data_IF_774669363799
#
_entry.id   IF_774669363799
#
_cell.length_a   1.000
_cell.length_b   1.000
_cell.length_c   1.000
_cell.angle_alpha   90.00
_cell.angle_beta   90.00
_cell.angle_gamma   90.00
#
_symmetry.space_group_name_H-M   'P 1'
#
loop_
_entity.id
_entity.type
_entity.pdbx_description
1 polymer ?
#
# COMPACT_ATOMS: atom_id res chain seq x y z
N UNK A 1 13.73 23.30 16.06
CA UNK A 1 13.14 24.38 16.82
C UNK A 1 14.66 24.60 17.73
N UNK A 2 14.95 25.62 17.87
CA UNK A 2 16.38 26.19 18.44
C UNK A 2 16.27 26.08 19.79
N UNK A 3 17.78 26.52 20.35
CA UNK A 3 18.11 26.34 21.70
C UNK A 3 17.54 25.66 22.63
N UNK A 4 19.18 25.37 23.73
CA UNK A 4 19.26 25.92 24.81
C UNK A 4 20.92 25.17 25.26
N UNK A 5 21.69 26.55 25.23
CA UNK A 5 23.29 26.75 25.83
C UNK A 5 23.73 25.58 26.53
N UNK A 6 25.42 25.81 25.87
CA UNK A 6 26.66 25.16 26.93
C UNK A 6 26.55 24.99 28.10
N UNK A 7 27.21 24.14 28.41
CA UNK A 7 28.16 24.06 29.97
C UNK A 7 29.02 23.43 29.74
N UNK A 8 30.47 23.91 29.19
CA UNK A 8 31.65 23.54 29.42
C UNK A 8 32.38 23.41 30.95
N UNK A 9 32.05 22.28 31.52
CA UNK A 9 33.26 21.87 32.78
C UNK A 9 34.17 21.17 32.21
N UNK A 10 35.17 21.74 32.36
CA UNK A 10 36.70 21.34 32.48
C UNK A 10 36.46 20.50 33.74
N UNK A 11 36.52 19.47 33.52
CA UNK A 11 37.18 18.41 34.48
C UNK A 11 38.46 17.32 33.94
N UNK A 12 39.83 17.82 35.01
CA UNK A 12 41.19 17.37 34.87
C UNK A 12 40.92 15.70 34.57
N UNK A 13 42.18 15.44 34.26
CA UNK A 13 42.56 13.94 34.12
C UNK A 13 42.76 13.44 35.67
N UNK A 14 42.42 13.27 36.73
CA UNK A 14 42.72 12.55 37.91
C UNK A 14 43.61 11.16 37.49
N UNK A 15 44.73 11.16 36.98
CA UNK A 15 45.45 9.71 37.05
C UNK A 15 45.62 9.32 38.37
N UNK A 16 43.95 7.98 38.13
CA UNK A 16 44.54 7.03 39.25
C UNK A 16 45.32 5.76 38.91
N UNK A 17 46.19 5.14 39.67
CA UNK A 17 47.15 4.47 39.04
C UNK A 17 46.17 2.96 39.02
N UNK A 18 46.62 2.17 37.79
CA UNK A 18 46.21 0.80 37.38
C UNK A 18 46.18 -0.31 38.65
N UNK A 19 45.64 0.26 39.72
CA UNK A 19 45.69 -1.36 40.94
C UNK A 19 44.54 -1.58 41.80
N UNK A 20 43.39 -0.58 41.14
CA UNK A 20 42.01 -0.69 41.79
C UNK A 20 41.11 -0.13 40.37
N UNK A 21 40.61 -0.96 39.57
CA UNK A 21 39.86 -0.36 38.46
C UNK A 21 38.42 -1.10 39.16
N UNK A 22 37.50 0.14 39.49
CA UNK A 22 36.60 -0.24 40.19
C UNK A 22 35.31 -1.12 39.55
N UNK A 23 35.26 -2.65 40.47
CA UNK A 23 34.39 -3.36 39.96
C UNK A 23 33.13 -3.06 39.93
N UNK A 24 32.04 -3.25 38.73
CA UNK A 24 30.89 -2.55 38.48
C UNK A 24 29.74 -3.84 39.23
N UNK A 25 29.37 -2.50 41.20
CA UNK A 25 28.80 -3.18 41.44
C UNK A 25 28.10 -4.40 40.76
N UNK A 26 27.32 -5.25 41.30
CA UNK A 26 25.75 -6.00 40.14
C UNK A 26 24.61 -5.62 40.54
N UNK A 27 24.46 -5.08 41.66
CA UNK A 27 22.89 -4.48 41.86
C UNK A 27 22.84 -2.89 41.17
N UNK A 28 24.17 -2.49 40.44
CA UNK A 28 24.54 -1.19 39.39
C UNK A 28 23.84 -1.78 38.20
N UNK A 29 24.52 -3.20 37.38
CA UNK A 29 24.04 -3.62 36.68
C UNK A 29 22.57 -4.47 36.43
N UNK A 30 22.12 -5.08 37.62
CA UNK A 30 21.06 -4.78 37.56
C UNK A 30 20.01 -3.77 37.78
N UNK A 31 20.36 -2.94 37.91
CA UNK A 31 19.21 -1.60 38.10
C UNK A 31 19.18 -0.95 36.91
N UNK A 32 20.54 -0.92 35.94
CA UNK A 32 20.67 -0.68 34.91
C UNK A 32 19.61 -1.52 33.60
N UNK A 33 20.05 -3.12 33.27
CA UNK A 33 19.11 -3.80 32.49
C UNK A 33 17.49 -3.21 33.19
N UNK A 34 17.41 -3.40 34.42
CA UNK A 34 15.37 -3.20 34.55
C UNK A 34 14.90 -1.90 34.01
N UNK A 35 15.69 -0.54 33.68
CA UNK A 35 16.18 0.35 33.41
C UNK A 35 15.83 0.79 31.59
N UNK A 36 16.66 -0.20 31.32
CA UNK A 36 17.19 -0.48 29.68
C UNK A 36 15.78 -1.77 29.07
N UNK A 37 15.24 -2.18 29.69
CA UNK A 37 13.88 -2.84 29.69
C UNK A 37 12.51 -2.25 29.84
N UNK A 38 12.89 -1.30 30.21
CA UNK A 38 11.75 0.18 30.73
C UNK A 38 10.73 0.40 29.08
N UNK A 39 9.56 0.67 29.35
CA UNK A 39 8.75 1.55 28.29
C UNK A 39 8.88 2.82 28.51
N UNK A 40 9.42 3.16 29.49
CA UNK A 40 9.89 5.03 29.31
C UNK A 40 11.10 5.04 28.97
N UNK A 41 10.80 6.16 27.86
CA UNK A 41 12.41 6.27 27.05
C UNK A 41 13.26 7.24 27.88
N UNK A 42 13.10 7.73 29.39
CA UNK A 42 13.84 8.54 29.87
C UNK A 42 14.28 7.96 30.81
N UNK A 43 13.62 6.47 31.42
CA UNK A 43 14.52 5.13 31.92
C UNK A 43 15.83 5.02 31.01
N UNK A 44 15.08 4.56 29.82
CA UNK A 44 16.08 3.79 28.97
C UNK A 44 17.39 4.54 29.15
N UNK A 45 17.39 5.86 28.21
CA UNK A 45 18.50 6.78 28.19
C UNK A 45 19.39 7.07 29.76
N UNK A 46 18.38 7.10 30.47
CA UNK A 46 19.39 7.05 31.98
C UNK A 46 20.13 5.64 32.16
N UNK A 47 19.61 4.87 31.94
CA UNK A 47 20.23 3.94 32.34
C UNK A 47 22.01 3.91 31.39
N UNK A 48 21.59 4.36 29.69
CA UNK A 48 22.55 3.99 28.77
C UNK A 48 23.66 5.22 28.82
N UNK A 49 23.47 6.30 29.29
CA UNK A 49 24.02 7.46 30.04
C UNK A 49 25.53 6.93 31.29
N UNK A 50 24.47 6.32 32.43
CA UNK A 50 24.94 5.20 33.21
C UNK A 50 26.46 4.81 32.18
N UNK A 51 25.99 4.09 31.42
CA UNK A 51 27.11 2.76 30.83
C UNK A 51 28.46 3.82 30.04
N UNK A 52 28.17 5.00 30.03
CA UNK A 52 29.15 5.95 28.85
C UNK A 52 30.15 7.11 29.99
N UNK A 53 29.80 6.33 30.91
CA UNK A 53 30.55 6.96 32.00
C UNK A 53 31.71 6.32 32.63
N UNK A 54 31.67 4.53 32.03
CA UNK A 54 32.43 3.91 32.87
C UNK A 54 33.60 3.29 31.99
N UNK A 55 35.17 2.40 32.98
CA UNK A 55 36.19 2.47 32.81
C UNK A 55 35.87 1.02 31.36
N UNK A 56 36.79 0.88 30.37
CA UNK A 56 36.94 -0.18 29.43
C UNK A 56 36.54 -1.45 30.14
N UNK A 57 37.14 -1.57 31.28
CA UNK A 57 36.87 -3.39 32.21
C UNK A 57 35.40 -3.33 32.58
N UNK A 58 34.53 -1.98 32.26
CA UNK A 58 33.08 -2.67 32.59
C UNK A 58 32.39 -2.71 31.53
N UNK A 59 32.74 -2.82 30.39
CA UNK A 59 32.01 -2.57 29.19
C UNK A 59 31.49 -4.41 28.65
N UNK A 60 32.36 -5.10 28.70
CA UNK A 60 31.38 -6.78 28.19
C UNK A 60 30.57 -7.18 29.34
N UNK A 61 30.47 -6.41 30.82
CA UNK A 61 29.64 -6.72 31.44
C UNK A 61 28.20 -5.84 30.91
N UNK A 62 28.36 -4.45 30.31
CA UNK A 62 27.02 -3.76 30.11
C UNK A 62 26.80 -4.36 28.27
N UNK A 63 27.54 -5.00 27.57
CA UNK A 63 27.19 -5.48 26.43
C UNK A 63 26.57 -6.58 26.48
N UNK A 64 26.32 -7.03 27.69
CA UNK A 64 25.93 -8.36 27.63
C UNK A 64 24.27 -8.04 28.60
N UNK A 65 24.19 -7.12 29.22
CA UNK A 65 23.35 -6.16 29.69
C UNK A 65 22.24 -5.63 28.46
N UNK A 66 23.01 -5.01 27.51
CA UNK A 66 22.57 -4.23 26.60
C UNK A 66 21.59 -5.61 25.17
N UNK A 67 22.59 -6.98 25.44
CA UNK A 67 22.07 -7.54 24.89
C UNK A 67 20.94 -8.42 25.58
N UNK A 68 21.02 -8.54 26.38
CA UNK A 68 19.48 -9.15 27.61
C UNK A 68 18.43 -8.46 27.25
N UNK A 69 18.72 -6.99 27.29
CA UNK A 69 18.04 -5.76 26.82
C UNK A 69 16.86 -6.24 25.39
N UNK A 70 17.85 -6.04 24.47
CA UNK A 70 17.54 -6.58 23.56
C UNK A 70 16.40 -7.59 22.99
N UNK A 71 16.76 -8.79 23.72
CA UNK A 71 16.36 -10.07 23.52
C UNK A 71 14.89 -9.72 23.96
N UNK A 72 14.66 -8.85 25.26
CA UNK A 72 13.17 -8.76 26.31
C UNK A 72 12.75 -7.51 25.12
N UNK A 73 13.01 -6.75 24.69
CA UNK A 73 11.93 -5.82 23.53
C UNK A 73 11.67 -6.50 22.64
N UNK A 74 12.55 -8.11 21.72
CA UNK A 74 12.38 -8.45 20.57
C UNK A 74 10.87 -9.12 21.32
N UNK A 75 11.68 -10.01 22.18
CA UNK A 75 9.99 -10.85 23.06
C UNK A 75 8.80 -9.92 23.17
N UNK A 76 8.66 -8.54 23.54
CA UNK A 76 7.65 -7.80 23.56
C UNK A 76 7.49 -7.43 22.27
N UNK A 77 7.49 -7.44 21.28
CA UNK A 77 7.63 -7.60 20.47
C UNK A 77 6.56 -8.02 19.30
N UNK A 78 7.16 -9.83 19.70
CA UNK A 78 6.87 -10.72 19.51
C UNK A 78 5.56 -10.94 20.41
N UNK A 79 5.50 -10.70 21.56
CA UNK A 79 3.67 -10.42 22.12
C UNK A 79 2.41 -9.34 21.37
N UNK A 80 3.22 -8.22 21.38
CA UNK A 80 2.01 -7.40 20.94
C UNK A 80 1.81 -7.69 19.82
N UNK A 81 2.84 -8.46 18.84
CA UNK A 81 2.20 -8.68 17.40
C UNK A 81 1.09 -9.58 17.54
N UNK A 82 1.47 -10.73 17.98
CA UNK A 82 1.04 -12.29 18.30
C UNK A 82 -0.13 -11.86 19.79
N UNK A 83 -0.52 -10.83 19.77
CA UNK A 83 -1.84 -10.61 21.15
C UNK A 83 -2.60 -11.08 20.86
N UNK A 84 -3.52 -11.94 20.79
CA UNK A 84 -5.31 -12.21 21.29
C UNK A 84 -6.22 -11.60 20.33
N UNK A 85 -7.40 -12.23 20.44
CA UNK A 85 -8.46 -11.91 19.13
C UNK A 85 -8.52 -10.46 18.75
N UNK A 86 -8.50 -10.01 20.01
CA UNK A 86 -8.92 -8.39 19.48
C UNK A 86 -7.72 -7.13 18.77
N UNK A 87 -6.86 -8.06 18.02
CA UNK A 87 -5.68 -7.41 17.29
C UNK A 87 -6.30 -7.38 16.24
N UNK A 88 -6.71 -6.36 15.65
CA UNK A 88 -6.98 -5.82 14.06
C UNK A 88 -5.96 -6.54 13.03
N UNK A 89 -4.65 -6.05 13.73
CA UNK A 89 -3.73 -6.82 12.64
C UNK A 89 -3.75 -8.46 11.96
N UNK A 90 -3.65 -9.30 13.25
CA UNK A 90 -4.27 -10.91 12.92
C UNK A 90 -5.44 -10.83 12.21
N UNK A 91 -6.45 -10.15 12.10
CA UNK A 91 -7.43 -10.12 11.17
C UNK A 91 -7.45 -9.84 10.08
N UNK A 92 -6.70 -8.13 9.36
CA UNK A 92 -6.46 -7.75 8.51
C UNK A 92 -5.44 -8.39 7.61
N UNK A 93 -4.05 -8.57 8.60
CA UNK A 93 -2.94 -9.00 7.57
C UNK A 93 -3.49 -10.42 6.45
N UNK A 94 -3.71 -11.50 6.98
CA UNK A 94 -3.96 -12.10 6.18
C UNK A 94 -5.25 -12.30 5.35
N UNK A 95 -6.17 -11.56 5.49
CA UNK A 95 -7.39 -10.76 4.25
C UNK A 95 -6.57 -9.88 3.01
N UNK A 96 -5.26 -9.13 3.68
CA UNK A 96 -4.71 -8.63 2.77
C UNK A 96 -3.66 -9.43 1.79
N UNK A 97 -3.16 -10.43 2.01
CA UNK A 97 -2.60 -11.50 1.66
C UNK A 97 -3.31 -12.20 0.75
N UNK A 98 -4.57 -12.90 1.26
CA UNK A 98 -5.42 -13.63 0.89
C UNK A 98 -5.89 -12.92 -0.83
N UNK A 99 -6.48 -11.39 -0.23
CA UNK A 99 -6.56 -10.44 -1.60
C UNK A 99 -5.33 -10.20 -2.70
N UNK A 100 -3.98 -9.91 -2.36
CA UNK A 100 -2.87 -9.97 -3.33
C UNK A 100 -2.86 -11.26 -4.19
N UNK A 101 -2.93 -12.47 -3.42
CA UNK A 101 -2.98 -13.84 -4.57
C UNK A 101 -4.08 -14.05 -5.15
N UNK A 102 -4.73 -13.76 -4.82
CA UNK A 102 -6.19 -14.35 -5.42
C UNK A 102 -6.68 -12.92 -6.48
N UNK A 103 -6.32 -11.41 -6.17
CA UNK A 103 -6.07 -10.47 -7.62
C UNK A 103 -5.25 -11.34 -8.52
N UNK A 104 -4.13 -11.55 -8.37
CA UNK A 104 -3.34 -12.40 -9.26
C UNK A 104 -3.52 -13.60 -10.18
N UNK A 105 -4.37 -14.15 -9.53
CA UNK A 105 -4.19 -15.64 -10.08
C UNK A 105 -5.77 -15.32 -10.85
N UNK A 106 -6.65 -14.26 -10.40
CA UNK A 106 -7.95 -14.06 -11.41
C UNK A 106 -8.06 -13.27 -12.05
N UNK A 107 -6.67 -12.53 -12.23
CA UNK A 107 -6.22 -11.22 -13.35
C UNK A 107 -5.79 -12.12 -14.22
N UNK A 108 -4.90 -13.32 -13.93
CA UNK A 108 -4.23 -14.08 -15.38
C UNK A 108 -4.99 -15.06 -15.99
N UNK A 109 -6.84 -15.15 -15.30
CA UNK A 109 -7.62 -15.72 -15.36
C UNK A 109 -8.79 -15.39 -16.33
N UNK A 110 -8.69 -13.82 -16.70
CA UNK A 110 -9.36 -12.66 -17.16
C UNK A 110 -8.86 -12.77 -18.58
N UNK A 111 -7.72 -12.77 -18.19
CA UNK A 111 -6.36 -12.05 -19.68
C UNK A 111 -7.26 -13.96 -20.87
N UNK A 112 -7.58 -14.71 -20.29
CA UNK A 112 -7.58 -16.31 -21.31
C UNK A 112 -8.69 -15.97 -22.07
N UNK A 113 -8.61 -15.87 -23.28
CA UNK A 113 -9.33 -16.53 -24.58
C UNK A 113 -10.13 -17.75 -24.34
N UNK A 114 -11.83 -17.32 -23.41
CA UNK A 114 -12.69 -18.78 -23.32
C UNK A 114 -13.13 -19.00 -24.83
N UNK A 115 -12.72 -19.08 -26.01
CA UNK A 115 -13.45 -18.74 -27.29
C UNK A 115 -14.82 -19.22 -27.08
N UNK A 116 -15.76 -17.95 -25.92
CA UNK A 116 -16.97 -17.83 -25.22
C UNK A 116 -17.84 -18.95 -25.09
N UNK A 117 -16.83 -19.95 -24.38
CA UNK A 117 -17.64 -21.00 -23.62
C UNK A 117 -18.50 -20.20 -22.46
N UNK A 118 -19.34 -20.25 -22.54
CA UNK A 118 -20.13 -20.00 -21.31
C UNK A 118 -20.11 -20.70 -19.75
N UNK A 119 -20.23 -21.85 -20.01
CA UNK A 119 -19.25 -22.67 -18.41
C UNK A 119 -18.07 -22.01 -18.03
N UNK A 120 -17.49 -21.72 -18.84
CA UNK A 120 -15.88 -21.35 -18.36
C UNK A 120 -15.99 -19.60 -18.15
N UNK A 121 -16.81 -18.95 -18.70
CA UNK A 121 -17.19 -17.54 -18.48
C UNK A 121 -17.93 -17.51 -16.59
N UNK A 122 -19.32 -18.56 -16.94
CA UNK A 122 -19.42 -18.75 -15.29
C UNK A 122 -18.92 -18.94 -14.34
N UNK A 123 -17.71 -19.93 -14.54
CA UNK A 123 -16.79 -20.41 -13.80
C UNK A 123 -15.52 -18.64 -13.48
N UNK A 124 -15.42 -17.84 -14.35
CA UNK A 124 -14.73 -17.07 -14.17
C UNK A 124 -15.62 -15.75 -13.23
N UNK A 125 -16.83 -15.74 -13.56
CA UNK A 125 -17.53 -14.70 -12.71
C UNK A 125 -17.29 -15.38 -11.01
N UNK A 126 -17.50 -16.62 -11.09
CA UNK A 126 -17.10 -17.08 -9.44
C UNK A 126 -16.56 -16.47 -9.19
N UNK A 127 -15.08 -16.83 -9.65
CA UNK A 127 -13.88 -16.03 -9.08
C UNK A 127 -13.64 -15.03 -9.14
N UNK A 128 -14.24 -14.24 -10.01
CA UNK A 128 -14.25 -12.49 -9.57
C UNK A 128 -15.16 -12.22 -8.37
N UNK A 129 -16.37 -13.03 -8.05
CA UNK A 129 -16.96 -12.86 -7.40
C UNK A 129 -16.06 -13.07 -5.37
N UNK A 130 -15.37 -14.35 -5.63
CA UNK A 130 -14.50 -14.74 -4.90
C UNK A 130 -13.85 -13.45 -3.89
N UNK A 131 -12.74 -12.90 -5.26
CA UNK A 131 -12.38 -11.62 -5.21
C UNK A 131 -12.98 -10.44 -4.26
N UNK A 132 -13.66 -10.59 -4.68
CA UNK A 132 -15.28 -8.99 -4.45
C UNK A 132 -15.77 -10.09 -2.90
N UNK A 133 -15.84 -10.80 -2.20
CA UNK A 133 -16.03 -11.25 -1.11
C UNK A 133 -14.31 -10.91 -0.38
N UNK A 134 -13.27 -11.16 -0.30
CA UNK A 134 -12.31 -11.07 0.30
C UNK A 134 -11.74 -9.61 0.29
N UNK A 135 -12.36 -8.30 -1.35
CA UNK A 135 -12.03 -7.21 -0.97
C UNK A 135 -12.81 -6.44 0.09
N UNK A 136 -14.56 -7.14 0.20
CA UNK A 136 -15.19 -6.79 0.70
C UNK A 136 -15.10 -6.47 2.43
N UNK A 137 -13.98 -7.87 2.81
CA UNK A 137 -13.45 -8.39 3.93
C UNK A 137 -12.40 -7.34 4.71
N UNK A 138 -11.66 -7.09 3.70
CA UNK A 138 -10.92 -5.96 3.64
C UNK A 138 -10.81 -4.75 3.91
N UNK A 139 -11.50 -4.23 2.91
CA UNK A 139 -12.56 -3.17 3.51
C UNK A 139 -12.90 -2.68 5.15
N UNK A 140 -13.69 -3.71 5.86
CA UNK A 140 -14.34 -3.76 6.78
C UNK A 140 -13.49 -3.96 7.88
N UNK A 141 -12.23 -4.73 7.71
CA UNK A 141 -11.41 -4.67 8.59
C UNK A 141 -10.50 -4.08 8.41
N UNK A 142 -9.78 -2.56 7.24
CA UNK A 142 -9.33 -1.52 7.10
C UNK A 142 -9.90 -0.36 8.06
N UNK A 143 -10.94 -0.70 8.62
CA UNK A 143 -11.34 0.65 8.88
C UNK A 143 -11.32 0.37 10.75
N UNK A 144 -10.63 -0.61 11.23
CA UNK A 144 -10.18 -0.48 12.34
C UNK A 144 -8.97 0.21 12.77
N UNK A 145 -9.31 1.32 13.95
CA UNK A 145 -7.52 2.27 14.40
C UNK A 145 -6.63 0.99 14.62
N UNK A 146 -5.80 1.30 14.10
CA UNK A 146 -4.03 0.34 14.59
C UNK A 146 -3.64 1.44 15.41
N UNK A 147 -3.37 2.47 15.39
CA UNK A 147 -2.72 3.04 15.76
C UNK A 147 -2.32 2.97 17.19
N UNK A 148 -2.98 2.49 18.51
CA UNK A 148 -2.61 1.59 19.59
C UNK A 148 -2.06 0.76 19.05
N UNK A 149 -1.80 -0.02 18.28
CA UNK A 149 -0.80 -1.17 17.98
C UNK A 149 0.55 -0.67 17.86
N UNK A 150 0.32 0.35 16.58
CA UNK A 150 1.92 1.08 15.51
C UNK A 150 2.56 1.69 16.63
N UNK A 151 2.02 2.65 17.56
CA UNK A 151 2.71 2.92 18.66
C UNK A 151 3.21 1.75 19.70
N UNK A 152 2.80 0.76 20.01
CA UNK A 152 3.05 -0.05 20.95
C UNK A 152 4.75 -0.99 19.96
N UNK A 153 4.20 -0.83 18.96
CA UNK A 153 5.67 -1.13 17.76
C UNK A 153 6.19 0.10 17.37
N UNK A 154 6.28 0.99 17.38
CA UNK A 154 6.83 2.16 17.89
C UNK A 154 8.21 2.29 19.02
N UNK A 155 7.16 1.99 20.18
CA UNK A 155 7.79 2.41 21.51
C UNK A 155 8.82 0.83 21.39
N UNK A 156 9.14 -0.19 20.85
CA UNK A 156 9.57 -1.59 20.71
C UNK A 156 10.75 -0.76 19.95
N UNK A 157 10.38 -0.29 18.92
CA UNK A 157 11.86 -0.11 17.74
C UNK A 157 12.59 1.03 18.23
N UNK A 158 11.64 1.77 18.86
CA UNK A 158 12.70 3.17 19.49
C UNK A 158 13.58 2.86 20.38
N UNK A 159 13.24 1.32 21.75
CA UNK A 159 13.99 0.93 22.11
C UNK A 159 15.14 -0.16 21.75
N UNK A 160 14.80 -0.80 20.89
CA UNK A 160 16.28 -1.47 19.97
C UNK A 160 16.66 -0.67 19.14
N UNK A 161 16.52 0.42 18.91
CA UNK A 161 17.41 1.27 18.36
C UNK A 161 18.54 1.99 19.12
N UNK A 162 17.86 2.39 20.24
CA UNK A 162 18.51 3.23 21.03
C UNK A 162 19.68 1.95 21.92
N UNK A 163 19.56 0.18 21.87
CA UNK A 163 20.42 -0.52 22.37
C UNK A 163 21.70 -0.60 21.30
N UNK A 164 20.89 -0.77 19.88
CA UNK A 164 21.46 -0.89 18.67
C UNK A 164 22.47 0.35 18.88
N UNK A 165 22.42 1.36 18.70
CA UNK A 165 23.24 2.81 19.20
C UNK A 165 24.36 2.68 20.12
N UNK A 166 23.66 2.29 21.25
CA UNK A 166 25.00 1.79 22.27
C UNK A 166 25.93 0.42 22.13
N UNK A 167 25.41 -0.52 21.28
CA UNK A 167 25.88 -1.41 20.87
C UNK A 167 27.65 -0.90 20.18
N UNK A 168 26.69 -0.11 19.04
CA UNK A 168 27.75 0.70 17.91
C UNK A 168 28.74 1.48 18.18
N UNK A 169 28.24 2.32 19.97
CA UNK A 169 29.29 3.06 20.48
C UNK A 169 30.33 1.92 21.11
N UNK A 170 30.02 1.26 21.45
CA UNK A 170 30.86 0.42 22.37
C UNK A 170 31.88 -0.60 21.29
N UNK A 171 31.64 -0.87 20.51
CA UNK A 171 32.09 -1.43 19.13
C UNK A 171 33.40 -0.38 18.63
N UNK A 172 32.64 0.53 18.21
CA UNK A 172 34.02 1.62 18.37
C UNK A 172 34.59 2.46 18.88
N UNK A 173 34.08 2.66 20.24
CA UNK A 173 34.89 2.60 21.32
C UNK A 173 37.26 1.34 20.80
N UNK A 174 35.91 0.28 20.86
CA UNK A 174 37.03 -0.64 21.02
C UNK A 174 38.20 -0.55 19.55
N UNK A 175 37.92 0.01 18.69
CA UNK A 175 38.53 0.77 17.40
C UNK A 175 39.33 1.74 18.02
N UNK A 176 38.90 2.46 18.70
CA UNK A 176 39.49 3.76 18.87
C UNK A 176 39.02 5.17 18.49
N UNK A 177 37.77 4.37 18.07
CA UNK A 177 36.76 5.40 17.02
C UNK A 177 35.93 6.40 17.71
N UNK A 178 35.61 7.60 17.70
CA UNK A 178 34.16 7.94 18.14
C UNK A 178 33.34 7.49 17.23
N UNK A 179 32.25 7.38 17.33
CA UNK A 179 30.38 6.80 17.09
C UNK A 179 29.87 7.97 17.30
N UNK A 180 29.19 8.58 16.45
CA UNK A 180 27.67 9.58 16.85
C UNK A 180 26.76 8.97 16.01
N UNK A 181 25.63 8.94 15.69
CA UNK A 181 24.59 7.87 14.63
C UNK A 181 24.54 9.97 13.99
N UNK A 182 24.44 9.62 12.60
CA UNK A 182 23.66 10.85 11.93
C UNK A 182 22.04 10.14 11.20
N UNK A 183 21.58 11.20 10.98
CA UNK A 183 19.92 11.02 10.69
C UNK A 183 19.78 9.72 9.68
N UNK A 184 20.94 9.12 8.47
CA UNK A 184 20.81 8.21 8.07
C UNK A 184 21.08 6.43 8.64
N UNK A 185 22.01 7.20 9.38
CA UNK A 185 22.10 5.84 10.59
C UNK A 185 20.80 5.54 11.30
N UNK A 186 20.22 6.79 11.74
CA UNK A 186 19.10 6.37 12.43
C UNK A 186 17.99 5.45 12.08
N UNK A 187 17.67 5.69 10.72
CA UNK A 187 16.93 5.70 9.60
C UNK A 187 17.11 4.24 9.17
N UNK A 188 18.26 3.63 9.31
CA UNK A 188 18.85 2.03 9.05
C UNK A 188 18.56 1.64 10.68
N UNK A 189 19.22 1.89 11.40
CA UNK A 189 19.01 0.61 12.29
C UNK A 189 17.42 0.70 13.01
N UNK A 190 16.76 1.58 12.30
CA UNK A 190 15.16 2.03 12.83
C UNK A 190 14.30 0.97 11.63
N UNK A 191 15.19 0.72 10.46
CA UNK A 191 14.22 -0.38 9.95
C UNK A 191 14.65 -1.81 10.48
N UNK A 192 16.17 -2.05 10.37
CA UNK A 192 16.75 -2.82 11.03
C UNK A 192 16.24 -3.37 12.09
N UNK A 193 15.78 -2.85 12.69
CA UNK A 193 15.29 -3.30 14.49
C UNK A 193 14.25 -4.02 14.47
N UNK A 194 13.19 -3.74 13.36
CA UNK A 194 11.95 -4.42 12.94
C UNK A 194 12.32 -5.53 12.31
N UNK A 195 13.34 -5.64 11.02
CA UNK A 195 13.55 -6.47 10.24
C UNK A 195 14.59 -7.57 10.73
N UNK A 196 15.03 -7.37 11.67
CA UNK A 196 15.79 -8.59 12.44
C UNK A 196 14.55 -9.71 12.95
N UNK A 197 13.53 -9.22 13.20
CA UNK A 197 12.52 -10.22 13.78
C UNK A 197 11.49 -10.71 12.55
N UNK A 198 11.52 -12.09 12.61
CA UNK A 198 10.29 -12.47 11.79
C UNK A 198 9.00 -11.65 12.04
N UNK A 199 8.51 -11.39 13.65
CA UNK A 199 7.21 -10.66 13.46
C UNK A 199 7.15 -9.29 12.72
N UNK A 200 8.28 -8.68 13.02
CA UNK A 200 8.33 -6.96 12.98
C UNK A 200 8.83 -7.16 11.06
N UNK A 201 9.33 -7.92 10.39
CA UNK A 201 9.25 -7.86 9.11
C UNK A 201 7.78 -8.41 8.35
N UNK A 202 7.12 -9.27 9.25
CA UNK A 202 5.85 -9.53 8.63
C UNK A 202 4.90 -8.30 8.80
N UNK A 203 5.18 -7.44 9.77
CA UNK A 203 4.50 -6.07 10.48
C UNK A 203 4.33 -4.96 9.21
N UNK A 204 6.26 -4.53 8.81
CA UNK A 204 6.30 -4.04 8.13
C UNK A 204 5.79 -3.82 6.78
N UNK A 205 5.52 -5.34 5.96
CA UNK A 205 5.18 -6.00 4.54
C UNK A 205 3.75 -5.51 4.60
N UNK A 206 3.18 -5.46 6.02
CA UNK A 206 1.69 -5.51 6.26
C UNK A 206 1.01 -4.15 6.25
N UNK A 207 1.80 -3.05 6.80
CA UNK A 207 2.02 -1.77 6.83
C UNK A 207 1.89 -1.15 5.37
N UNK A 208 3.09 -1.64 4.92
CA UNK A 208 3.06 -1.37 3.16
C UNK A 208 1.56 -1.77 2.67
N UNK A 209 1.18 -3.02 2.83
CA UNK A 209 0.13 -3.81 1.78
C UNK A 209 -0.93 -2.92 2.63
N UNK A 210 -1.39 -2.46 3.73
CA UNK A 210 -2.83 -1.55 4.07
C UNK A 210 -2.66 0.00 3.41
N UNK A 211 -1.29 0.64 3.12
CA UNK A 211 -1.10 1.55 2.53
C UNK A 211 -1.53 2.01 1.20
N UNK A 212 -1.11 0.81 0.61
CA UNK A 212 -1.62 0.51 -0.56
C UNK A 212 -2.79 0.43 -0.61
N UNK A 213 -3.34 -0.32 0.03
CA UNK A 213 -4.95 -0.91 -0.25
C UNK A 213 -6.20 0.44 -0.06
N UNK A 214 -5.56 1.54 0.90
CA UNK A 214 -5.74 2.32 1.51
C UNK A 214 -5.95 3.65 0.51
N UNK A 215 -4.60 3.49 0.38
CA UNK A 215 -4.68 4.39 -1.43
C UNK A 215 -5.18 4.34 -2.72
N UNK A 216 -5.77 2.67 -3.04
CA UNK A 216 -6.19 2.43 -3.58
C UNK A 216 -8.06 2.56 -3.90
N UNK A 217 -8.60 2.60 -2.33
CA UNK A 217 -9.75 3.28 -1.61
C UNK A 217 -10.01 4.41 -2.06
N UNK A 218 -9.03 5.75 -1.48
CA UNK A 218 -8.95 7.04 -2.27
C UNK A 218 -8.89 7.25 -3.15
N UNK A 219 -8.23 6.53 -3.93
CA UNK A 219 -8.39 6.69 -5.69
C UNK A 219 -9.74 6.49 -6.33
N UNK A 220 -10.48 5.27 -5.78
CA UNK A 220 -11.68 4.67 -5.92
C UNK A 220 -12.50 5.77 -6.14
N UNK A 221 -12.81 6.12 -4.51
CA UNK A 221 -13.65 7.32 -4.21
C UNK A 221 -13.14 8.64 -4.97
N UNK A 222 -12.09 9.15 -5.31
CA UNK A 222 -11.46 10.39 -6.10
C UNK A 222 -12.10 10.58 -7.52
N UNK A 223 -12.21 8.50 -8.56
CA UNK A 223 -12.38 8.74 -9.85
C UNK A 223 -14.12 8.60 -9.60
N UNK A 224 -14.62 7.82 -8.88
CA UNK A 224 -16.36 8.26 -8.63
C UNK A 224 -17.00 9.32 -8.76
N UNK A 225 -16.36 10.14 -7.47
CA UNK A 225 -16.72 11.30 -7.59
C UNK A 225 -16.82 12.22 -8.72
N UNK A 226 -15.13 12.20 -9.27
CA UNK A 226 -14.92 13.53 -10.68
C UNK A 226 -15.98 12.56 -11.37
N UNK A 227 -16.55 11.49 -11.90
CA UNK A 227 -17.28 10.58 -12.69
C UNK A 227 -18.91 11.55 -12.69
N UNK A 228 -19.57 11.25 -10.86
CA UNK A 228 -20.54 11.60 -10.65
C UNK A 228 -20.86 13.41 -11.05
N UNK A 229 -19.36 13.86 -10.70
CA UNK A 229 -19.79 14.96 -10.34
C UNK A 229 -19.69 16.05 -12.11
N UNK A 230 -19.57 15.05 -12.87
CA UNK A 230 -19.13 15.51 -14.78
C UNK A 230 -20.30 15.54 -15.09
N UNK A 231 -20.63 17.11 -15.27
CA UNK A 231 -22.47 17.95 -15.73
C UNK A 231 -22.53 17.55 -16.83
N UNK A 232 -21.50 17.47 -17.86
CA UNK A 232 -22.13 17.08 -19.32
C UNK A 232 -22.29 15.20 -19.55
N UNK A 233 -22.02 14.46 -18.61
CA UNK A 233 -22.15 12.72 -18.72
C UNK A 233 -23.71 13.37 -18.42
N UNK A 234 -24.08 12.04 -18.88
CA UNK A 234 -25.73 11.27 -18.89
C UNK A 234 -25.76 10.56 -17.35
N UNK A 235 -26.74 10.09 -16.83
CA UNK A 235 -26.78 9.30 -15.77
C UNK A 235 -26.50 7.64 -16.37
N UNK A 236 -26.58 7.52 -17.30
CA UNK A 236 -26.13 6.06 -18.04
C UNK A 236 -24.78 5.82 -18.30
N UNK A 237 -23.92 6.85 -18.31
CA UNK A 237 -22.72 7.04 -18.15
C UNK A 237 -21.99 6.90 -17.45
N UNK A 238 -22.50 7.76 -16.16
CA UNK A 238 -22.20 7.43 -14.95
C UNK A 238 -22.14 6.64 -14.13
N UNK A 239 -23.52 5.98 -14.16
CA UNK A 239 -23.80 4.48 -13.62
C UNK A 239 -22.66 2.95 -14.53
N UNK A 240 -22.52 3.13 -15.20
CA UNK A 240 -21.44 2.46 -16.61
C UNK A 240 -20.33 2.18 -15.94
N UNK A 241 -19.50 3.45 -15.80
CA UNK A 241 -18.52 4.40 -15.25
C UNK A 241 -17.93 3.76 -13.32
N UNK A 242 -19.36 3.88 -12.85
CA UNK A 242 -19.39 3.77 -11.22
C UNK A 242 -18.87 1.98 -11.39
N UNK A 243 -20.32 1.43 -12.25
CA UNK A 243 -20.13 -0.15 -12.35
C UNK A 243 -18.42 -0.58 -12.99
N UNK A 244 -18.15 -0.44 -13.66
CA UNK A 244 -16.59 -0.36 -14.20
C UNK A 244 -15.70 -0.20 -13.29
N UNK A 245 -15.63 1.01 -12.77
CA UNK A 245 -14.76 1.01 -11.66
C UNK A 245 -14.52 0.08 -10.57
N UNK A 246 -16.12 -0.18 -10.02
CA UNK A 246 -15.64 -1.39 -8.58
C UNK A 246 -15.15 -2.04 -9.25
N UNK A 247 -15.31 -2.77 -9.98
CA UNK A 247 -14.54 -4.16 -10.83
C UNK A 247 -13.59 -4.04 -11.10
N UNK A 248 -13.67 -2.48 -11.94
CA UNK A 248 -11.64 -2.70 -11.81
C UNK A 248 -10.79 -2.83 -10.21
N UNK A 249 -11.43 -1.78 -9.17
CA UNK A 249 -10.96 -2.02 -8.27
C UNK A 249 -10.56 -2.89 -7.12
N UNK A 250 -11.90 -4.27 -7.32
CA UNK A 250 -11.93 -5.64 -6.94
C UNK A 250 -10.70 -5.80 -7.31
N UNK A 251 -10.73 -6.03 -8.22
CA UNK A 251 -9.42 -6.37 -9.31
C UNK A 251 -7.45 -5.54 -9.13
N UNK A 252 -8.06 -5.08 -8.35
CA UNK A 252 -6.79 -3.90 -7.85
C UNK A 252 -6.37 -2.96 -9.23
N UNK A 253 -6.90 -2.65 -9.91
CA UNK A 253 -6.41 -2.06 -11.21
C UNK A 253 -7.03 -0.22 -11.27
N UNK A 254 -6.78 0.73 -11.76
CA UNK A 254 -6.45 1.94 -11.31
C UNK A 254 -8.05 1.94 -12.05
N UNK A 255 -9.25 2.87 -11.18
CA UNK A 255 -10.26 3.35 -11.99
C UNK A 255 -10.24 4.13 -12.62
N UNK A 256 -11.01 4.39 -13.56
CA UNK A 256 -11.11 5.03 -14.99
C UNK A 256 -11.98 6.56 -14.96
N UNK A 257 -11.23 7.59 -15.24
CA UNK A 257 -12.24 9.08 -15.19
C UNK A 257 -12.46 9.33 -16.46
N UNK A 258 -14.14 9.15 -16.65
CA UNK A 258 -15.48 9.85 -17.29
C UNK A 258 -14.19 11.15 -18.51
N UNK A 259 -14.04 11.24 -19.36
CA UNK A 259 -13.97 11.74 -20.57
C UNK A 259 -14.66 12.32 -21.18
N UNK A 260 -14.79 13.72 -21.33
CA UNK A 260 -16.32 14.02 -22.41
C UNK A 260 -15.76 13.81 -23.94
N UNK A 261 -14.44 14.14 -24.38
CA UNK A 261 -14.05 13.91 -25.71
C UNK A 261 -14.11 12.60 -25.91
N UNK A 262 -14.04 11.90 -25.36
CA UNK A 262 -13.69 10.67 -25.92
C UNK A 262 -15.50 10.14 -25.21
N UNK A 263 -15.97 10.41 -24.63
CA UNK A 263 -17.60 10.29 -24.47
C UNK A 263 -18.31 10.23 -25.61
N UNK A 264 -17.88 12.02 -26.54
CA UNK A 264 -18.45 12.29 -27.28
C UNK A 264 -18.84 11.60 -28.38
N UNK A 265 -17.15 11.18 -28.76
CA UNK A 265 -16.99 10.13 -29.45
C UNK A 265 -17.30 9.01 -30.37
N UNK A 266 -17.45 8.22 -28.34
CA UNK A 266 -18.14 7.18 -28.70
C UNK A 266 -19.30 7.25 -28.39
N UNK A 267 -20.21 8.29 -28.66
CA UNK A 267 -21.65 8.52 -28.45
C UNK A 267 -22.03 8.94 -30.17
N UNK A 268 -21.16 9.91 -30.67
CA UNK A 268 -21.02 9.64 -31.77
C UNK A 268 -21.19 8.54 -32.92
N UNK A 269 -20.37 7.76 -32.27
CA UNK A 269 -20.14 6.43 -33.03
C UNK A 269 -21.40 5.21 -33.02
N UNK A 270 -21.91 5.41 -31.87
CA UNK A 270 -23.04 4.52 -31.63
C UNK A 270 -24.37 5.39 -32.33
N UNK A 271 -24.80 6.97 -32.28
CA UNK A 271 -25.59 7.52 -33.55
C UNK A 271 -25.47 7.09 -34.86
N UNK A 272 -23.86 6.96 -35.31
CA UNK A 272 -23.51 6.37 -36.65
C UNK A 272 -24.50 5.19 -37.00
N UNK A 273 -24.15 4.55 -35.85
CA UNK A 273 -24.44 2.83 -36.05
C UNK A 273 -25.96 2.61 -35.94
N UNK A 274 -26.83 3.42 -35.09
CA UNK A 274 -27.98 3.27 -34.81
C UNK A 274 -28.75 3.97 -36.46
N UNK A 275 -28.35 4.80 -36.89
CA UNK A 275 -28.33 5.84 -37.67
C UNK A 275 -28.57 5.39 -39.30
N UNK A 276 -27.27 4.69 -39.64
CA UNK A 276 -26.65 3.92 -40.87
C UNK A 276 -27.00 2.63 -40.80
N UNK A 277 -27.79 1.79 -39.85
CA UNK A 277 -27.91 0.31 -40.02
C UNK A 277 -26.97 -0.55 -39.70
N UNK A 278 -25.88 -0.21 -39.04
CA UNK A 278 -24.47 -0.69 -39.06
C UNK A 278 -23.70 -1.28 -37.81
N UNK A 279 -23.46 -2.21 -37.31
CA UNK A 279 -22.47 -2.73 -35.67
C UNK A 279 -20.87 -2.92 -36.31
N UNK A 280 -20.48 -2.42 -36.38
CA UNK A 280 -18.95 -2.35 -36.68
C UNK A 280 -17.60 -1.34 -36.03
N UNK A 281 -16.75 -1.84 -35.55
CA UNK A 281 -15.78 -0.65 -34.89
C UNK A 281 -15.20 0.46 -36.10
N UNK A 282 -15.69 0.29 -37.59
CA UNK A 282 -15.20 1.46 -38.24
C UNK A 282 -16.64 2.22 -38.97
N UNK A 283 -16.23 2.98 -38.70
CA UNK A 283 -17.27 3.47 -39.48
C UNK A 283 -17.51 4.27 -40.93
N UNK A 284 -18.53 3.85 -41.59
CA UNK A 284 -18.37 4.64 -42.85
C UNK A 284 -18.52 6.01 -43.48
N UNK A 285 -18.43 6.51 -42.16
CA UNK A 285 -18.58 8.22 -42.43
C UNK A 285 -17.35 8.96 -41.85
N UNK A 286 -17.25 9.49 -43.65
CA UNK A 286 -15.54 10.44 -43.75
C UNK A 286 -14.83 10.83 -42.44
N UNK A 287 -14.08 10.87 -42.39
CA UNK A 287 -12.21 11.68 -40.87
C UNK A 287 -13.09 10.52 -39.70
N UNK A 288 -14.24 9.62 -39.67
CA UNK A 288 -15.02 9.07 -38.52
C UNK A 288 -14.40 7.46 -38.38
N UNK A 289 -13.63 6.84 -39.90
CA UNK A 289 -13.30 5.59 -40.18
C UNK A 289 -13.21 4.85 -38.51
N UNK A 290 -11.82 5.09 -37.95
CA UNK A 290 -11.41 4.06 -36.90
C UNK A 290 -11.78 4.59 -35.50
N UNK A 291 -11.43 4.02 -33.73
CA UNK A 291 -11.78 4.84 -33.05
C UNK A 291 -10.58 5.94 -32.95
N UNK A 292 -9.80 6.08 -33.02
CA UNK A 292 -9.14 6.91 -33.39
C UNK A 292 -8.95 7.93 -34.00
N UNK A 293 -9.72 7.97 -35.23
CA UNK A 293 -10.24 8.96 -36.10
C UNK A 293 -11.31 10.02 -35.34
N UNK A 294 -12.09 9.10 -34.52
CA UNK A 294 -13.23 9.32 -34.02
C UNK A 294 -12.72 10.33 -32.84
N UNK A 295 -11.85 9.92 -31.91
CA UNK A 295 -11.11 10.66 -31.11
C UNK A 295 -10.66 11.82 -31.19
N UNK A 296 -9.78 11.77 -32.13
CA UNK A 296 -9.27 12.65 -32.55
C UNK A 296 -10.09 13.89 -33.02
N UNK A 297 -11.15 13.76 -33.98
CA UNK A 297 -11.70 14.46 -34.47
C UNK A 297 -12.82 14.99 -33.57
N UNK A 298 -13.05 14.50 -32.69
CA UNK A 298 -13.65 14.90 -31.10
C UNK A 298 -12.64 15.95 -30.42
N UNK A 299 -11.76 16.06 -30.39
CA UNK A 299 -10.74 16.95 -29.99
C UNK A 299 -9.55 16.20 -28.77
N UNK A 300 -10.06 14.79 -28.67
CA UNK A 300 -9.02 14.12 -27.59
C UNK A 300 -7.83 14.37 -28.14
N UNK A 301 -6.67 14.80 -27.38
CA UNK A 301 -5.64 14.65 -27.08
C UNK A 301 -4.29 13.86 -26.71
N UNK A 302 -5.05 12.78 -25.46
CA UNK A 302 -4.59 11.59 -25.06
C UNK A 302 -4.11 10.48 -25.99
N UNK A 303 -3.35 9.12 -25.81
CA UNK A 303 -3.39 8.17 -26.37
C UNK A 303 -4.72 7.59 -26.57
N UNK A 304 -5.54 6.78 -27.35
CA UNK A 304 -6.56 5.91 -27.22
C UNK A 304 -6.00 4.45 -27.13
N UNK A 305 -7.04 3.50 -26.06
CA UNK A 305 -6.22 2.70 -26.21
C UNK A 305 -7.34 1.32 -26.63
N UNK A 306 -8.22 1.36 -26.43
CA UNK A 306 -9.15 0.06 -26.63
C UNK A 306 -10.63 0.57 -26.89
N UNK A 307 -11.28 0.01 -27.53
CA UNK A 307 -13.19 -0.21 -28.02
C UNK A 307 -13.71 -1.08 -27.97
N UNK A 308 -14.83 -1.20 -27.20
CA UNK A 308 -15.89 -1.94 -26.91
C UNK A 308 -17.16 -1.14 -27.47
N UNK A 309 -18.17 -2.54 -28.41
CA UNK A 309 -19.45 -1.89 -28.84
C UNK A 309 -20.24 -2.76 -28.45
N UNK A 310 -21.83 -2.84 -28.25
CA UNK A 310 -22.73 -3.51 -28.11
C UNK A 310 -23.93 -2.84 -28.52
N UNK A 311 -24.82 -3.62 -28.95
CA UNK A 311 -26.11 -3.85 -29.51
C UNK A 311 -26.58 -4.81 -29.27
N UNK A 312 -28.34 -4.08 -28.60
CA UNK A 312 -29.02 -5.11 -28.37
C UNK A 312 -30.13 -4.48 -27.05
N UNK A 313 -29.60 -3.56 -26.17
CA UNK A 313 -30.50 -2.75 -24.77
C UNK A 313 -29.78 -1.85 -23.99
N UNK A 314 -30.31 -0.92 -23.62
CA UNK A 314 -30.16 0.19 -23.45
C UNK A 314 -29.91 0.31 -21.83
N UNK A 315 -29.68 -0.55 -21.66
CA UNK A 315 -28.73 -1.23 -19.98
C UNK A 315 -27.73 -1.31 -19.89
N UNK A 316 -27.15 -0.57 -19.19
CA UNK A 316 -25.71 -0.32 -18.91
C UNK A 316 -25.16 -1.33 -18.32
N UNK A 317 -25.80 -2.42 -17.44
CA UNK A 317 -25.61 -3.48 -16.90
C UNK A 317 -25.51 -4.43 -18.31
N UNK A 318 -26.39 -4.99 -18.74
CA UNK A 318 -26.64 -5.72 -20.18
C UNK A 318 -25.28 -5.42 -21.23
N UNK A 319 -24.91 -3.84 -21.15
CA UNK A 319 -23.48 -3.84 -21.96
C UNK A 319 -22.33 -4.16 -21.69
N UNK A 320 -22.24 -4.22 -19.84
CA UNK A 320 -21.18 -4.44 -19.27
C UNK A 320 -21.10 -6.25 -19.26
N UNK A 321 -22.08 -6.84 -19.07
CA UNK A 321 -22.31 -8.07 -18.96
C UNK A 321 -21.81 -8.83 -20.24
N UNK A 322 -22.37 -8.30 -21.49
CA UNK A 322 -22.07 -8.97 -22.63
C UNK A 322 -20.77 -8.32 -22.89
N UNK A 323 -20.03 -7.21 -22.48
CA UNK A 323 -18.44 -7.22 -22.35
C UNK A 323 -17.67 -8.32 -21.98
N UNK A 324 -17.88 -8.61 -20.26
CA UNK A 324 -17.24 -9.27 -19.70
C UNK A 324 -17.36 -11.01 -20.14
N UNK A 325 -19.05 -11.21 -20.82
CA UNK A 325 -18.55 -12.22 -21.95
C UNK A 325 -17.94 -12.94 -22.92
N UNK A 326 -17.12 -11.46 -23.48
CA UNK A 326 -16.93 -11.44 -24.52
C UNK A 326 -15.12 -11.60 -24.65
N UNK A 327 -14.31 -12.73 -25.01
CA UNK A 327 -13.12 -12.19 -24.13
C UNK A 327 -12.17 -10.82 -24.82
N UNK A 328 -11.86 -10.73 -25.59
CA UNK A 328 -11.26 -9.45 -26.66
C UNK A 328 -12.01 -8.02 -25.96
N UNK A 329 -13.36 -8.14 -25.19
CA UNK A 329 -14.12 -6.68 -24.84
C UNK A 329 -13.32 -7.21 -23.25
N UNK A 330 -13.36 -8.12 -22.81
CA UNK A 330 -13.19 -8.00 -21.24
C UNK A 330 -11.69 -7.48 -21.11
N UNK A 331 -10.87 -8.25 -22.05
CA UNK A 331 -9.52 -7.78 -21.56
C UNK A 331 -9.13 -6.14 -21.91
N UNK A 332 -10.01 -5.24 -22.63
CA UNK A 332 -10.10 -4.06 -22.65
C UNK A 332 -10.43 -3.29 -21.39
N UNK A 333 -11.94 -4.26 -20.76
CA UNK A 333 -12.06 -3.64 -19.88
C UNK A 333 -11.22 -3.63 -18.71
N UNK A 334 -10.44 -4.83 -18.17
CA UNK A 334 -9.83 -5.03 -17.33
C UNK A 334 -7.98 -4.52 -17.99
N UNK A 335 -7.92 -3.77 -18.98
CA UNK A 335 -6.75 -3.58 -19.66
C UNK A 335 -6.05 -2.65 -18.27
N UNK A 336 -4.64 -2.94 -17.73
CA UNK A 336 -3.88 -1.84 -17.37
C UNK A 336 -2.86 -1.00 -18.28
N UNK A 337 -3.50 0.33 -17.81
CA UNK A 337 -2.42 1.48 -18.08
C UNK A 337 -3.46 2.62 -18.58
N UNK A 338 -4.98 2.24 -18.84
CA UNK A 338 -5.39 3.48 -19.34
C UNK A 338 -6.61 4.00 -18.04
N UNK A 339 -6.45 5.14 -17.76
CA UNK A 339 -6.88 5.97 -16.68
C UNK A 339 -8.45 7.31 -17.23
N UNK A 340 -8.47 6.77 -18.80
CA UNK A 340 -9.73 8.02 -18.92
C UNK A 340 -10.71 6.42 -19.56
N UNK A 341 -12.17 6.86 -19.72
CA UNK A 341 -12.88 6.70 -20.10
C UNK A 341 -14.32 7.45 -21.22
N UNK A 342 -14.20 6.90 -22.25
CA UNK A 342 -14.95 7.15 -22.97
C UNK A 342 -16.34 6.33 -23.25
N UNK A 343 -17.32 6.58 -22.59
CA UNK A 343 -19.04 5.66 -22.87
C UNK A 343 -20.37 6.50 -23.59
N UNK A 344 -20.30 5.85 -24.58
CA UNK A 344 -21.91 6.92 -25.39
C UNK A 344 -22.83 5.85 -25.76
N UNK A 345 -24.04 5.76 -24.77
CA UNK A 345 -24.99 4.65 -25.12
C UNK A 345 -26.51 5.66 -26.09
N UNK A 346 -26.98 5.19 -26.95
CA UNK A 346 -27.68 5.38 -28.05
C UNK A 346 -28.94 4.78 -28.56
N UNK A 347 -29.64 4.96 -27.67
CA UNK A 347 -31.23 3.62 -27.73
C UNK A 347 -30.57 2.47 -27.29
N UNK A 348 -30.46 1.17 -28.09
CA UNK A 348 -29.97 0.23 -27.72
C UNK A 348 -28.49 -0.09 -27.82
N UNK A 349 -27.62 0.84 -28.89
CA UNK A 349 -26.15 0.71 -28.76
C UNK A 349 -25.66 1.72 -27.91
N UNK A 350 -24.10 1.03 -27.35
CA UNK A 350 -23.38 1.42 -26.78
C UNK A 350 -21.62 1.32 -27.09
N UNK A 351 -20.93 2.23 -26.94
CA UNK A 351 -19.46 2.09 -27.43
C UNK A 351 -18.88 2.32 -26.41
N UNK A 352 -17.76 1.93 -25.81
CA UNK A 352 -16.90 2.07 -24.94
C UNK A 352 -15.69 2.17 -25.20
N UNK A 353 -14.88 3.25 -24.87
CA UNK A 353 -13.20 3.66 -25.36
C UNK A 353 -12.27 4.10 -23.96
N UNK A 354 -11.28 3.47 -24.00
CA UNK A 354 -10.53 4.28 -23.27
C UNK A 354 -9.43 4.49 -23.96
N UNK A 355 -8.75 5.63 -22.78
CA UNK A 355 -7.43 6.24 -23.29
C UNK A 355 -6.84 6.90 -21.92
N UNK A 356 -5.26 7.41 -22.35
CA UNK A 356 -4.39 7.65 -20.98
C UNK A 356 -3.92 8.95 -21.56
N UNK A 357 -4.26 10.13 -20.53
CA UNK A 357 -3.43 11.54 -21.35
C UNK A 357 -1.77 11.29 -20.47
#
# INVERSE_FOLDING_TARGET
MKNLLLFLAFCLPVTLGAEDAPVVPNDLLRKALEWMESEDPARRKAAYSTIQLLSEEALPKFQTALFAAKSHHEKRLGRILSGGRDNAYQELEPVLEELTTERKRVYDLIKIDYKKDASKIKMLRNEVESVDRIYQRAIRFSANDLSPLTTQVEQVAQALVEIETELARIESHREGEDYEPDDSDLQRQWKEALEETYDGERFIKFQKNRDVFLQELSTLAAANKHNKDSAWASASQKDFADLLNQQRAIMGLRPLHLEEKLSFAATDHSKDMKALGFFAHESPVEGKKTPGDRARKAGYTGGWSGENIFMGSGSHASAYNAWFASDGHRFIMFANGPNELGIGPVGGHWTMMTGRR
#
